data_IF_255526353365
#
_entry.id   IF_255526353365
#
_cell.length_a   1.000
_cell.length_b   1.000
_cell.length_c   1.000
_cell.angle_alpha   90.00
_cell.angle_beta   90.00
_cell.angle_gamma   90.00
#
_symmetry.space_group_name_H-M   'P 1'
#
loop_
_entity.id
_entity.type
_entity.pdbx_description
1 polymer ?
#
# COMPACT_ATOMS: atom_id res chain seq x y z
N UNK A 1 11.42 13.71 -10.74
CA UNK A 1 10.04 13.40 -10.37
C UNK A 1 9.31 14.91 -10.51
N UNK A 2 8.35 15.15 -10.29
CA UNK A 2 7.35 16.17 -10.88
C UNK A 2 7.55 16.82 -9.66
N UNK A 3 7.82 17.02 -8.25
CA UNK A 3 8.79 17.96 -7.71
C UNK A 3 7.43 18.38 -6.42
N UNK A 4 6.17 17.52 -6.54
CA UNK A 4 5.18 17.73 -5.42
C UNK A 4 5.03 17.05 -4.58
N UNK A 5 3.75 17.67 -3.23
CA UNK A 5 3.96 16.59 -2.05
C UNK A 5 2.68 16.36 -1.77
N UNK A 6 2.73 15.34 -1.54
CA UNK A 6 1.75 14.21 -1.93
C UNK A 6 0.39 14.48 -0.64
N UNK A 7 1.17 15.12 0.54
CA UNK A 7 0.44 15.99 1.64
C UNK A 7 -0.73 16.74 1.19
N UNK A 8 0.42 17.72 0.76
CA UNK A 8 -0.59 18.83 0.13
C UNK A 8 -1.83 18.36 -0.91
N UNK A 9 -1.18 17.59 -1.82
CA UNK A 9 -2.27 17.13 -2.47
C UNK A 9 -3.26 16.51 -2.00
N UNK A 10 -3.42 15.45 -1.37
CA UNK A 10 -4.63 14.78 0.10
C UNK A 10 -5.32 16.09 0.38
N UNK A 11 -4.53 16.68 0.99
CA UNK A 11 -4.95 17.88 1.36
C UNK A 11 -6.34 18.59 0.72
N UNK A 12 -5.76 18.58 -0.49
CA UNK A 12 -6.35 19.81 -1.32
C UNK A 12 -7.67 18.70 -1.61
N UNK A 13 -7.12 17.31 -2.32
CA UNK A 13 -8.78 16.44 -2.61
C UNK A 13 -9.41 16.68 -1.82
N UNK A 14 -9.26 16.17 -0.24
CA UNK A 14 -10.17 16.36 0.69
C UNK A 14 -11.11 17.02 1.43
N UNK A 15 -11.16 18.33 0.88
CA UNK A 15 -11.63 19.53 0.76
C UNK A 15 -12.92 19.43 -0.13
N UNK A 16 -12.55 18.82 -1.24
CA UNK A 16 -14.14 18.22 -1.64
C UNK A 16 -15.04 17.33 -0.85
N UNK A 17 -15.76 17.68 -0.47
CA UNK A 17 -17.14 16.90 0.27
C UNK A 17 -17.44 16.17 -0.44
N UNK A 18 -17.28 15.72 -1.42
CA UNK A 18 -17.70 14.49 -1.89
C UNK A 18 -16.81 13.06 -2.23
N UNK A 19 -15.40 13.67 -1.47
CA UNK A 19 -14.38 12.48 -1.09
C UNK A 19 -14.12 12.51 0.15
N UNK A 20 -14.38 13.62 1.13
CA UNK A 20 -13.73 14.05 2.58
C UNK A 20 -12.32 13.33 2.54
N UNK A 21 -12.03 13.89 3.75
CA UNK A 21 -10.61 13.75 4.13
C UNK A 21 -9.70 12.40 4.77
N UNK A 22 -10.73 11.36 5.05
CA UNK A 22 -10.22 10.36 5.77
C UNK A 22 -9.43 9.20 4.36
N UNK A 23 -8.64 8.25 5.27
CA UNK A 23 -7.82 7.22 4.17
C UNK A 23 -7.27 7.69 3.05
N UNK A 24 -7.00 9.35 2.98
CA UNK A 24 -6.42 10.03 2.01
C UNK A 24 -4.66 9.82 2.08
N UNK A 25 -4.29 9.31 3.57
CA UNK A 25 -2.77 9.44 3.67
C UNK A 25 -1.97 8.17 3.30
N UNK A 26 -0.80 8.59 2.48
CA UNK A 26 -0.05 7.77 2.03
C UNK A 26 0.69 7.44 3.13
N UNK A 27 1.06 5.89 2.84
CA UNK A 27 1.92 4.89 3.38
C UNK A 27 3.09 4.31 2.33
N UNK A 28 3.96 3.32 2.69
CA UNK A 28 4.47 1.69 2.23
C UNK A 28 3.68 1.39 2.05
N UNK A 29 2.70 1.04 2.06
CA UNK A 29 1.38 0.13 1.85
C UNK A 29 0.43 0.03 2.80
N UNK A 30 -0.83 -0.51 2.63
CA UNK A 30 -1.52 -1.02 3.67
C UNK A 30 -1.69 -2.25 4.14
N UNK A 31 -2.05 -3.25 5.41
CA UNK A 31 -1.66 -4.07 5.71
C UNK A 31 -2.83 -4.83 6.24
N UNK A 32 -3.01 -5.73 7.80
CA UNK A 32 -3.46 -6.48 8.27
C UNK A 32 -4.62 -7.43 7.57
N UNK A 33 -5.35 -8.38 8.35
CA UNK A 33 -6.31 -9.36 7.78
C UNK A 33 -7.46 -9.19 6.73
N UNK A 34 -8.10 -7.98 7.00
CA UNK A 34 -9.18 -7.54 6.04
C UNK A 34 -8.74 -7.28 4.37
N UNK A 35 -8.33 -6.18 4.53
CA UNK A 35 -8.04 -5.58 2.84
C UNK A 35 -8.15 -6.71 1.54
N UNK A 36 -6.30 -7.26 2.19
CA UNK A 36 -6.23 -7.73 0.98
C UNK A 36 -7.01 -9.02 0.69
N UNK A 37 -7.06 -9.69 1.71
CA UNK A 37 -8.05 -10.95 1.99
C UNK A 37 -9.58 -10.75 1.38
N UNK A 38 -10.26 -9.07 1.41
CA UNK A 38 -11.90 -8.91 0.86
C UNK A 38 -11.52 -8.87 -0.35
N UNK A 39 -10.70 -7.89 -0.21
CA UNK A 39 -10.40 -7.35 -2.12
C UNK A 39 -10.23 -8.93 -2.75
N UNK A 40 -8.93 -10.12 -2.34
CA UNK A 40 -9.28 -11.20 -3.17
C UNK A 40 -9.99 -11.70 -3.17
N UNK A 41 -11.03 -12.38 -2.56
CA UNK A 41 -12.26 -12.54 -2.34
C UNK A 41 -13.18 -12.40 -3.07
N UNK A 42 -13.05 -10.80 -4.03
CA UNK A 42 -14.23 -10.38 -4.67
C UNK A 42 -13.66 -10.50 -5.69
N UNK A 43 -12.55 -9.90 -6.04
CA UNK A 43 -11.82 -10.97 -7.14
C UNK A 43 -12.19 -12.45 -8.04
N UNK A 44 -11.97 -12.87 -6.94
CA UNK A 44 -12.58 -14.52 -7.41
C UNK A 44 -13.64 -14.48 -7.18
N UNK A 45 -14.82 -13.99 -6.67
CA UNK A 45 -16.09 -14.46 -7.00
C UNK A 45 -16.86 -13.66 -8.09
N UNK A 46 -16.11 -12.14 -8.42
CA UNK A 46 -16.09 -11.92 -9.83
C UNK A 46 -15.79 -12.51 -11.14
N UNK A 47 -14.75 -13.48 -10.54
CA UNK A 47 -14.38 -13.98 -11.69
C UNK A 47 -15.26 -15.92 -11.95
N UNK A 48 -15.55 -15.90 -10.41
CA UNK A 48 -16.63 -17.37 -10.87
C UNK A 48 -17.65 -16.89 -11.38
N UNK A 49 -18.19 -15.76 -11.50
CA UNK A 49 -19.45 -15.38 -12.46
C UNK A 49 -18.82 -14.75 -13.65
N UNK A 50 -18.20 -14.99 -14.50
CA UNK A 50 -17.51 -14.93 -15.31
C UNK A 50 -17.80 -12.97 -15.55
N UNK A 51 -17.39 -12.10 -14.38
CA UNK A 51 -17.02 -10.69 -14.58
C UNK A 51 -15.96 -10.57 -14.66
N UNK A 52 -15.14 -10.57 -15.73
CA UNK A 52 -14.01 -10.90 -15.42
C UNK A 52 -12.55 -9.61 -16.14
N UNK A 53 -13.92 -8.59 -16.55
CA UNK A 53 -13.47 -6.87 -16.29
C UNK A 53 -13.66 -6.28 -15.17
N UNK A 54 -14.79 -6.58 -14.16
CA UNK A 54 -15.12 -6.56 -12.62
C UNK A 54 -13.47 -6.73 -11.54
N UNK A 55 -13.36 -7.97 -11.89
CA UNK A 55 -12.08 -8.24 -11.66
C UNK A 55 -10.82 -7.83 -11.56
N UNK A 56 -10.70 -7.78 -12.93
CA UNK A 56 -9.67 -7.17 -12.93
C UNK A 56 -9.45 -5.64 -12.39
N UNK A 57 -10.40 -4.90 -12.58
CA UNK A 57 -10.58 -3.64 -12.01
C UNK A 57 -10.02 -3.36 -10.51
N UNK A 58 -11.27 -4.49 -9.56
CA UNK A 58 -10.57 -4.85 -8.29
C UNK A 58 -9.14 -5.45 -7.90
N UNK A 59 -8.87 -5.88 -9.01
CA UNK A 59 -7.41 -6.67 -8.79
C UNK A 59 -6.25 -5.56 -8.77
N UNK A 60 -6.48 -4.29 -9.62
CA UNK A 60 -5.61 -2.84 -9.41
C UNK A 60 -5.28 -2.48 -8.29
N UNK A 61 -6.47 -2.78 -7.13
CA UNK A 61 -6.07 -2.45 -5.89
C UNK A 61 -5.10 -3.01 -5.13
N UNK A 62 -4.74 -4.52 -5.45
CA UNK A 62 -3.91 -5.42 -4.72
C UNK A 62 -2.14 -5.05 -5.48
N UNK A 63 -2.25 -5.07 -6.52
CA UNK A 63 -1.44 -4.72 -7.44
C UNK A 63 -0.86 -3.06 -7.34
N UNK A 64 -1.47 -2.38 -6.89
CA UNK A 64 -0.96 -0.84 -6.47
C UNK A 64 -0.31 -1.15 -5.06
N UNK A 65 -0.66 -1.55 -4.04
CA UNK A 65 -0.40 -2.07 -3.13
C UNK A 65 1.27 -2.48 -2.95
N UNK A 66 1.00 -3.66 -3.51
CA UNK A 66 2.21 -4.33 -3.94
C UNK A 66 3.37 -3.62 -4.78
N UNK A 67 3.14 -3.15 -5.42
CA UNK A 67 3.94 -1.67 -6.32
C UNK A 67 4.48 -0.94 -5.26
N UNK A 68 3.56 -0.01 -4.31
CA UNK A 68 4.58 1.01 -3.54
C UNK A 68 5.19 -0.06 -2.34
N UNK A 69 4.88 -1.31 -2.01
CA UNK A 69 6.02 -1.67 -0.87
C UNK A 69 7.41 -2.42 -2.02
N UNK A 70 7.11 -2.62 -2.56
CA UNK A 70 8.43 -3.10 -3.46
C UNK A 70 9.16 -1.80 -4.30
N UNK A 71 8.50 -0.72 -4.35
CA UNK A 71 9.38 0.48 -5.11
C UNK A 71 9.71 1.16 -3.58
N UNK A 72 9.60 1.25 -2.73
CA UNK A 72 10.10 1.85 -1.91
C UNK A 72 10.95 1.10 -0.90
N UNK A 73 11.56 -0.28 -1.07
CA UNK A 73 12.28 -1.17 -1.10
C UNK A 73 13.67 -0.81 -1.67
N UNK A 74 13.03 -0.61 -2.97
CA UNK A 74 14.07 -0.67 -4.29
C UNK A 74 14.90 0.90 -3.86
N UNK A 75 13.64 1.93 -3.44
CA UNK A 75 14.49 3.20 -3.61
C UNK A 75 15.30 3.20 -2.32
N UNK A 76 15.08 2.75 -1.13
CA UNK A 76 15.92 2.34 -0.36
C UNK A 76 17.39 1.72 -0.47
N UNK A 77 17.46 0.25 -1.53
CA UNK A 77 18.44 0.17 -2.06
C UNK A 77 19.39 1.01 -3.39
N UNK A 78 18.77 1.50 -3.87
CA UNK A 78 19.61 2.66 -4.72
C UNK A 78 20.43 3.83 -3.79
N UNK A 79 18.88 3.95 -2.60
CA UNK A 79 19.86 5.25 -1.83
C UNK A 79 21.32 5.20 -1.02
N UNK A 80 21.07 3.54 -0.87
CA UNK A 80 22.30 2.68 -0.19
C UNK A 80 23.17 2.30 -1.44
N UNK A 81 23.50 3.22 -2.19
CA UNK A 81 24.75 2.46 -3.95
C UNK A 81 24.45 0.79 -4.59
N UNK A 82 22.76 0.71 -4.17
CA UNK A 82 22.86 -0.41 -4.53
C UNK A 82 23.06 -2.03 -4.32
N UNK A 83 23.44 -1.50 -3.03
CA UNK A 83 24.21 -2.24 -2.54
C UNK A 83 23.73 -2.11 -0.71
N UNK A 84 23.33 -3.44 -0.37
CA UNK A 84 22.77 -3.57 1.63
C UNK A 84 23.91 -4.78 1.88
N UNK A 85 25.16 -5.13 1.43
CA UNK A 85 25.51 -6.24 2.11
C UNK A 85 27.16 -5.88 3.32
N UNK A 86 26.86 -6.17 4.05
CA UNK A 86 27.30 -5.57 5.12
C UNK A 86 26.86 -4.84 5.98
N UNK A 87 25.36 -3.94 5.63
CA UNK A 87 24.98 -2.94 6.01
C UNK A 87 24.20 -3.07 6.98
N UNK A 88 23.99 -2.38 8.18
CA UNK A 88 22.71 -3.11 9.25
C UNK A 88 22.16 -1.79 9.23
N UNK A 89 20.53 -2.17 9.01
CA UNK A 89 20.01 -1.53 8.25
C UNK A 89 18.50 -2.10 10.07
N UNK A 90 18.28 -0.68 10.46
CA UNK A 90 17.05 -0.37 11.83
C UNK A 90 15.71 -0.61 10.91
N UNK A 91 14.55 -1.42 11.55
CA UNK A 91 13.63 -1.79 11.34
C UNK A 91 12.82 -1.04 12.33
N UNK A 92 12.27 0.13 12.00
CA UNK A 92 11.70 1.00 13.24
C UNK A 92 9.73 0.45 13.08
N UNK A 93 9.27 -0.52 13.67
CA UNK A 93 7.56 -0.56 13.41
C UNK A 93 7.52 -2.31 12.49
N UNK A 94 6.95 -2.97 13.21
CA UNK A 94 6.67 -3.86 12.81
C UNK A 94 4.83 -4.78 12.82
N UNK A 95 4.26 -4.21 13.17
CA UNK A 95 2.57 -4.38 13.12
C UNK A 95 2.27 -3.69 12.06
N UNK A 96 1.24 -3.71 11.72
CA UNK A 96 0.54 -3.25 10.46
C UNK A 96 -0.02 -1.81 10.45
N UNK A 97 -0.43 -1.77 11.63
CA UNK A 97 -0.13 -0.15 12.22
C UNK A 97 -0.14 0.41 13.54
N UNK A 98 -0.58 1.61 14.22
CA UNK A 98 0.02 1.97 15.64
C UNK A 98 -1.13 1.26 16.10
N UNK A 99 -0.66 0.65 17.76
CA UNK A 99 -1.41 0.85 18.76
C UNK A 99 -1.90 -0.85 18.53
N UNK A 100 -1.51 -1.67 17.99
CA UNK A 100 -1.32 -2.90 18.20
C UNK A 100 -0.27 -3.88 17.76
N UNK A 101 -0.09 -5.37 18.20
CA UNK A 101 0.75 -6.05 17.95
C UNK A 101 0.71 -6.88 16.49
N UNK A 102 -0.82 -6.77 16.01
CA UNK A 102 -0.79 -7.52 14.58
C UNK A 102 0.02 -7.44 13.95
N UNK A 103 0.47 -8.53 13.02
CA UNK A 103 1.55 -8.41 12.07
C UNK A 103 1.50 -9.07 10.80
N UNK A 104 0.09 -9.26 10.76
CA UNK A 104 -1.18 -9.87 9.50
C UNK A 104 -1.03 -8.97 8.00
N UNK A 105 -0.22 -9.39 7.35
CA UNK A 105 0.09 -8.50 6.26
C UNK A 105 0.37 -7.39 6.67
N UNK A 106 1.13 -7.31 7.45
CA UNK A 106 2.40 -6.24 7.66
C UNK A 106 3.04 -5.98 6.24
N UNK A 107 3.06 -4.78 6.00
CA UNK A 107 4.71 -3.98 5.16
C UNK A 107 6.01 -3.71 5.37
N UNK A 108 5.54 -4.49 6.74
CA UNK A 108 7.23 -4.43 7.51
C UNK A 108 7.97 -6.16 6.71
N UNK A 109 7.43 -6.99 6.62
CA UNK A 109 7.86 -8.25 6.91
C UNK A 109 8.24 -7.86 5.23
#
# INVERSE_FOLDING_TARGET
TTGANVEEVSRAIGMDRRIGKHFLKASVGFGGSCFQKDILNLVYLCESFGLTEVAAYWNQVIVMNDYQKSRFASNMIKSMFNTIHGKKICILGFAFKKNTGDTRETAAA
#
